data_IF_178585630674
#
_entry.id   IF_178585630674
#
_cell.length_a   1.000
_cell.length_b   1.000
_cell.length_c   1.000
_cell.angle_alpha   90.00
_cell.angle_beta   90.00
_cell.angle_gamma   90.00
#
_symmetry.space_group_name_H-M   'P 1'
#
loop_
_entity.id
_entity.type
_entity.pdbx_description
1 polymer ?
#
# COMPACT_ATOMS: atom_id res chain seq x y z
N UNK A 1 18.31 75.47 -64.18
CA UNK A 1 19.48 74.38 -64.89
C UNK A 1 20.72 74.04 -63.86
N UNK A 2 20.44 72.93 -63.21
CA UNK A 2 21.88 71.83 -62.36
C UNK A 2 22.58 71.73 -63.67
N UNK A 3 23.89 72.16 -63.63
CA UNK A 3 24.43 71.57 -64.49
C UNK A 3 25.30 70.63 -63.83
N UNK A 4 25.50 69.52 -64.87
CA UNK A 4 25.62 67.63 -64.27
C UNK A 4 27.18 68.07 -64.41
N UNK A 5 27.86 67.99 -63.53
CA UNK A 5 29.47 67.84 -63.96
C UNK A 5 29.75 66.42 -64.19
N UNK A 6 30.53 66.20 -64.83
CA UNK A 6 31.50 64.82 -65.75
C UNK A 6 31.67 64.01 -64.34
N UNK A 7 31.96 64.63 -63.25
CA UNK A 7 32.04 64.21 -62.22
C UNK A 7 31.44 63.15 -61.13
N UNK A 8 29.87 64.29 -61.63
CA UNK A 8 27.98 63.70 -61.14
C UNK A 8 27.82 62.37 -61.82
N UNK A 9 28.36 62.47 -62.89
CA UNK A 9 28.20 61.32 -63.77
C UNK A 9 28.60 60.17 -63.53
N UNK A 10 30.45 60.33 -63.37
CA UNK A 10 30.88 59.03 -63.47
C UNK A 10 30.62 58.28 -61.92
N UNK A 11 30.22 59.20 -60.66
CA UNK A 11 30.22 58.76 -59.40
C UNK A 11 28.65 57.97 -59.58
N UNK A 12 27.74 58.65 -60.35
CA UNK A 12 26.52 58.43 -60.23
C UNK A 12 26.33 56.84 -61.23
N UNK A 13 27.58 56.78 -62.42
CA UNK A 13 27.50 55.33 -63.23
C UNK A 13 28.36 54.30 -62.61
N UNK A 14 29.43 54.47 -61.17
CA UNK A 14 29.99 54.08 -60.19
C UNK A 14 29.25 53.45 -59.06
N UNK A 15 27.84 54.11 -58.75
CA UNK A 15 27.37 53.74 -57.59
C UNK A 15 26.42 52.93 -58.33
N UNK A 16 26.00 52.75 -59.49
CA UNK A 16 24.82 51.92 -60.26
C UNK A 16 25.28 50.63 -60.58
N UNK A 17 27.05 50.58 -60.85
CA UNK A 17 27.64 49.72 -61.06
C UNK A 17 27.98 48.79 -59.26
N UNK A 18 28.04 49.48 -58.34
CA UNK A 18 28.35 48.72 -56.94
C UNK A 18 27.03 48.28 -56.74
N UNK A 19 25.63 48.78 -56.95
CA UNK A 19 24.39 48.24 -56.80
C UNK A 19 23.86 47.10 -57.62
N UNK A 20 24.64 46.77 -58.45
CA UNK A 20 24.48 45.96 -59.47
C UNK A 20 25.29 44.86 -58.91
N UNK A 21 26.45 45.14 -58.69
CA UNK A 21 27.43 43.57 -58.11
C UNK A 21 26.78 43.78 -56.59
N UNK A 22 26.56 43.95 -56.00
CA UNK A 22 25.81 44.16 -54.63
C UNK A 22 25.03 43.03 -55.23
N UNK A 23 23.78 43.72 -56.09
CA UNK A 23 22.38 42.42 -56.45
C UNK A 23 23.05 41.24 -57.04
N UNK A 24 24.14 41.10 -57.71
CA UNK A 24 24.66 39.61 -58.40
C UNK A 24 25.33 39.28 -57.19
N UNK A 25 25.48 39.45 -55.90
CA UNK A 25 26.99 38.78 -55.46
C UNK A 25 25.48 38.14 -54.15
N UNK A 26 24.45 38.80 -53.56
CA UNK A 26 22.98 38.51 -52.94
C UNK A 26 22.22 37.35 -53.83
N UNK A 27 22.01 37.58 -55.07
CA UNK A 27 21.60 36.34 -55.59
C UNK A 27 22.31 35.00 -56.19
N UNK A 28 23.52 35.14 -56.17
CA UNK A 28 24.95 34.41 -56.51
C UNK A 28 24.90 33.48 -54.64
N UNK A 29 24.95 34.12 -53.61
CA UNK A 29 24.34 33.64 -52.27
C UNK A 29 23.62 32.71 -52.06
N UNK A 30 22.08 33.70 -52.76
CA UNK A 30 21.21 32.87 -52.72
C UNK A 30 20.57 31.59 -53.54
N UNK A 31 21.55 31.39 -54.61
CA UNK A 31 21.53 30.23 -55.48
C UNK A 31 22.56 29.29 -55.15
N UNK A 32 23.81 29.53 -54.07
CA UNK A 32 24.63 28.87 -53.24
C UNK A 32 23.86 28.53 -52.55
N UNK A 33 23.70 29.03 -51.80
CA UNK A 33 22.27 28.88 -50.13
C UNK A 33 21.41 27.71 -50.62
N UNK A 34 20.64 28.34 -51.53
CA UNK A 34 19.19 27.82 -51.98
C UNK A 34 18.21 28.27 -51.09
N UNK A 35 18.75 29.31 -50.18
CA UNK A 35 18.15 30.26 -49.29
C UNK A 35 17.70 31.68 -50.17
N UNK A 36 16.46 32.08 -49.53
CA UNK A 36 15.59 33.62 -50.03
C UNK A 36 16.38 34.48 -49.56
N UNK A 37 16.98 34.07 -47.77
CA UNK A 37 17.60 35.10 -47.09
C UNK A 37 18.04 33.85 -46.17
N UNK A 38 19.53 34.58 -46.31
CA UNK A 38 20.82 34.44 -45.46
C UNK A 38 20.98 35.35 -44.27
N UNK A 39 20.82 36.21 -43.87
CA UNK A 39 20.83 36.96 -42.85
C UNK A 39 19.59 37.69 -42.66
N UNK A 40 19.49 38.25 -40.97
CA UNK A 40 18.29 38.91 -40.66
C UNK A 40 18.09 39.80 -41.49
N UNK A 41 18.74 40.58 -41.56
CA UNK A 41 19.07 42.05 -41.90
C UNK A 41 18.65 42.21 -43.16
N UNK A 42 18.54 40.94 -44.29
CA UNK A 42 17.77 41.00 -45.70
C UNK A 42 16.34 41.02 -45.45
N UNK A 43 16.17 40.85 -45.21
CA UNK A 43 14.49 41.07 -44.87
C UNK A 43 13.93 40.53 -43.57
N UNK A 44 13.57 41.52 -42.53
CA UNK A 44 13.48 41.42 -40.97
C UNK A 44 12.05 40.94 -41.07
N UNK A 45 10.48 40.98 -41.73
CA UNK A 45 9.40 40.47 -41.76
C UNK A 45 9.48 38.86 -41.89
N UNK A 46 10.20 38.38 -43.50
CA UNK A 46 10.05 37.31 -43.84
C UNK A 46 11.00 36.03 -42.64
N UNK A 47 12.28 36.77 -42.54
CA UNK A 47 13.40 36.26 -41.46
C UNK A 47 12.45 36.06 -39.99
N UNK A 48 11.80 36.63 -39.21
CA UNK A 48 10.64 36.66 -38.29
C UNK A 48 9.93 35.48 -38.65
N UNK A 49 8.83 35.35 -39.47
CA UNK A 49 8.13 34.37 -40.09
C UNK A 49 8.88 32.74 -40.56
N UNK A 50 10.11 32.80 -40.87
CA UNK A 50 10.71 31.64 -41.02
C UNK A 50 11.36 30.93 -39.96
N UNK A 51 11.61 31.91 -38.99
CA UNK A 51 12.19 31.30 -37.60
C UNK A 51 10.93 30.89 -36.41
N UNK A 52 9.64 31.74 -36.75
CA UNK A 52 8.55 31.35 -36.02
C UNK A 52 8.21 29.55 -36.81
N UNK A 53 7.91 29.42 -37.89
CA UNK A 53 7.85 28.40 -39.05
C UNK A 53 8.58 27.04 -38.27
N UNK A 54 10.20 27.52 -38.60
CA UNK A 54 10.96 26.74 -37.58
C UNK A 54 10.95 25.60 -36.25
N UNK A 55 11.01 26.96 -35.66
CA UNK A 55 10.37 26.87 -34.49
C UNK A 55 9.25 26.09 -33.84
N UNK A 56 8.03 26.25 -34.87
CA UNK A 56 6.77 24.90 -34.89
C UNK A 56 7.37 23.85 -35.43
N UNK A 57 8.04 24.19 -36.13
CA UNK A 57 8.35 22.67 -37.25
C UNK A 57 8.88 21.57 -36.41
N UNK A 58 10.06 22.14 -35.29
CA UNK A 58 11.00 21.43 -34.47
C UNK A 58 10.14 21.01 -33.50
N UNK A 59 8.87 22.16 -32.60
CA UNK A 59 7.97 21.87 -31.77
C UNK A 59 7.50 20.28 -32.27
N UNK A 60 6.90 20.68 -33.44
CA UNK A 60 5.92 19.20 -33.97
C UNK A 60 6.48 18.39 -33.95
N UNK A 61 7.73 18.51 -34.66
CA UNK A 61 8.99 17.28 -34.74
C UNK A 61 9.17 16.47 -33.27
N UNK A 62 9.52 17.52 -32.14
CA UNK A 62 9.35 16.51 -31.22
C UNK A 62 7.99 16.03 -30.16
N UNK A 63 7.11 16.86 -30.67
CA UNK A 63 5.90 15.87 -30.11
C UNK A 63 5.54 14.80 -31.33
N UNK A 64 6.02 14.50 -32.47
CA UNK A 64 5.35 13.75 -33.26
C UNK A 64 6.95 12.42 -33.17
N UNK A 65 8.15 12.54 -32.79
CA UNK A 65 9.13 11.76 -32.86
C UNK A 65 9.49 11.41 -31.26
N UNK A 66 9.58 12.06 -30.24
CA UNK A 66 10.02 11.83 -28.85
C UNK A 66 8.58 11.86 -28.14
N UNK A 67 7.69 12.90 -27.47
CA UNK A 67 6.51 12.74 -26.24
C UNK A 67 5.27 11.96 -26.58
N UNK A 68 4.62 12.20 -27.73
CA UNK A 68 3.90 10.79 -27.88
C UNK A 68 4.72 9.48 -28.20
N UNK A 69 5.46 8.97 -28.76
CA UNK A 69 6.13 7.89 -29.05
C UNK A 69 6.26 7.10 -27.18
N UNK A 70 7.14 8.43 -26.60
CA UNK A 70 7.50 7.81 -25.16
C UNK A 70 6.14 7.93 -24.19
N UNK A 71 4.94 8.67 -23.76
CA UNK A 71 4.15 8.69 -23.64
C UNK A 71 2.95 7.60 -23.99
N UNK A 72 3.09 6.81 -25.16
CA UNK A 72 2.04 5.49 -25.35
C UNK A 72 3.12 4.77 -24.85
N UNK A 73 4.13 4.30 -24.79
CA UNK A 73 4.92 3.54 -24.45
C UNK A 73 4.97 3.43 -22.71
N UNK A 74 5.20 4.64 -22.29
CA UNK A 74 4.99 4.57 -20.65
C UNK A 74 3.48 3.93 -20.30
N UNK A 75 2.24 4.51 -21.30
CA UNK A 75 0.96 4.17 -20.76
C UNK A 75 0.58 2.89 -21.18
N UNK A 76 1.85 1.94 -22.09
CA UNK A 76 1.91 0.97 -22.58
C UNK A 76 1.84 -0.24 -21.56
N UNK A 77 3.31 -0.03 -20.96
CA UNK A 77 3.66 -1.07 -19.85
C UNK A 77 2.99 -0.42 -18.79
N UNK A 78 2.54 0.63 -17.97
CA UNK A 78 1.55 1.24 -16.68
C UNK A 78 0.24 -0.38 -17.55
N UNK A 79 -0.10 -0.06 -18.54
CA UNK A 79 -1.84 -0.80 -18.82
C UNK A 79 -1.10 -2.16 -18.38
N UNK A 80 -0.27 -2.91 -19.19
CA UNK A 80 0.36 -4.15 -18.97
C UNK A 80 0.22 -4.74 -17.43
N UNK A 81 0.78 -3.70 -17.07
CA UNK A 81 1.61 -4.05 -15.44
C UNK A 81 -0.32 -4.45 -14.73
N UNK A 82 -1.13 -3.38 -14.77
CA UNK A 82 -2.23 -3.37 -14.34
C UNK A 82 -2.97 -4.34 -14.79
N UNK A 83 -2.84 -4.90 -16.26
CA UNK A 83 -3.78 -6.16 -16.40
C UNK A 83 -3.44 -7.79 -15.93
N UNK A 84 -1.67 -7.54 -15.77
CA UNK A 84 -1.30 -8.65 -15.23
C UNK A 84 -1.91 -8.78 -13.36
N UNK A 85 -1.42 -7.46 -12.65
CA UNK A 85 -1.62 -7.60 -11.87
C UNK A 85 -3.57 -8.00 -11.38
N UNK A 86 -4.65 -7.05 -12.30
CA UNK A 86 -5.60 -8.05 -12.01
C UNK A 86 -6.01 -9.17 -12.56
N UNK A 87 -5.20 -10.58 -13.61
CA UNK A 87 -5.10 -11.40 -13.13
C UNK A 87 -4.79 -11.95 -11.98
N UNK A 88 -4.05 -11.50 -11.39
CA UNK A 88 -3.32 -12.16 -10.31
C UNK A 88 -4.68 -12.10 -9.08
N UNK A 89 -5.36 -10.98 -9.13
CA UNK A 89 -6.38 -10.88 -8.04
C UNK A 89 -7.57 -11.18 -8.04
N UNK A 90 -7.39 -11.59 -9.86
CA UNK A 90 -8.76 -12.45 -10.56
C UNK A 90 -8.27 -14.02 -9.56
N UNK A 91 -6.51 -14.58 -9.85
CA UNK A 91 -6.44 -16.09 -9.09
C UNK A 91 -6.24 -15.96 -7.62
N UNK A 92 -6.23 -15.21 -6.91
CA UNK A 92 -6.70 -15.20 -5.55
C UNK A 92 -8.14 -14.77 -5.27
N UNK A 93 -8.51 -14.25 -5.73
CA UNK A 93 -10.45 -14.65 -6.25
C UNK A 93 -10.40 -15.94 -5.98
N UNK A 94 -10.10 -16.92 -6.82
CA UNK A 94 -10.47 -17.89 -7.32
C UNK A 94 -9.97 -18.62 -6.32
N UNK A 95 -9.08 -18.81 -5.77
CA UNK A 95 -8.56 -19.40 -4.56
C UNK A 95 -9.29 -18.99 -3.07
N UNK A 96 -9.92 -18.02 -3.00
CA UNK A 96 -10.88 -17.43 -1.60
C UNK A 96 -11.96 -18.34 -2.07
N UNK A 97 -12.71 -18.58 -3.70
CA UNK A 97 -13.65 -19.83 -2.95
C UNK A 97 -13.19 -21.01 -3.37
N UNK A 98 -12.12 -21.55 -3.80
CA UNK A 98 -12.18 -22.99 -3.22
C UNK A 98 -11.77 -23.46 -1.74
N UNK A 99 -10.79 -22.12 -0.82
CA UNK A 99 -10.72 -21.98 0.18
C UNK A 99 -12.18 -21.90 1.20
N UNK A 100 -12.95 -21.56 1.00
CA UNK A 100 -14.66 -21.52 1.21
C UNK A 100 -15.00 -22.73 1.25
N UNK A 101 -14.65 -23.76 0.71
CA UNK A 101 -14.98 -25.09 0.17
C UNK A 101 -14.89 -26.03 1.76
N UNK A 102 -15.60 -27.04 2.34
CA UNK A 102 -14.96 -28.31 3.08
C UNK A 102 -14.35 -29.01 2.82
N UNK A 103 -13.73 -29.48 2.00
CA UNK A 103 -13.64 -30.21 0.99
C UNK A 103 -12.34 -30.65 0.67
N UNK A 104 -11.13 -29.43 0.81
CA UNK A 104 -9.90 -29.69 1.45
C UNK A 104 -9.60 -30.66 2.30
N UNK A 105 -8.71 -31.28 2.22
CA UNK A 105 -7.90 -31.83 2.88
C UNK A 105 -6.60 -30.91 3.52
N UNK A 106 -5.61 -31.02 4.76
CA UNK A 106 -4.79 -30.28 5.64
C UNK A 106 -3.51 -30.07 4.45
N UNK A 107 -2.87 -31.46 4.05
CA UNK A 107 -2.19 -30.97 3.00
C UNK A 107 -2.45 -30.03 1.87
N UNK A 108 -3.56 -29.66 1.44
CA UNK A 108 -4.20 -28.93 0.17
C UNK A 108 -4.59 -27.76 0.47
N UNK A 109 -4.56 -27.73 2.02
CA UNK A 109 -4.93 -26.07 2.87
C UNK A 109 -3.53 -25.61 2.96
N UNK A 110 -2.54 -25.98 3.07
CA UNK A 110 -1.02 -25.40 3.56
C UNK A 110 -0.51 -24.93 1.87
N UNK A 111 -0.83 -25.65 0.86
CA UNK A 111 -0.49 -25.95 -0.42
C UNK A 111 -1.03 -24.03 -0.87
N UNK A 112 -2.61 -24.22 -0.51
CA UNK A 112 -3.52 -22.75 -0.76
C UNK A 112 -2.77 -21.74 -0.26
N UNK A 113 -2.66 -21.82 1.12
CA UNK A 113 -1.50 -20.66 2.25
C UNK A 113 -0.33 -20.28 1.01
N UNK A 114 0.22 -21.16 1.19
CA UNK A 114 1.67 -21.04 -0.03
C UNK A 114 1.46 -20.41 -1.29
N UNK A 115 0.44 -20.64 -1.74
CA UNK A 115 -0.15 -20.55 -2.97
C UNK A 115 -0.46 -18.60 -3.01
N UNK A 116 -1.10 -18.18 -2.01
CA UNK A 116 -1.56 -17.11 -1.51
C UNK A 116 -0.80 -16.34 -1.71
N UNK A 117 0.11 -16.42 -0.79
CA UNK A 117 1.37 -15.66 -0.64
C UNK A 117 2.43 -15.35 -1.58
N UNK A 118 2.79 -16.19 -2.44
CA UNK A 118 3.05 -15.73 -3.82
C UNK A 118 2.97 -15.63 -4.75
N UNK A 119 1.03 -15.46 -4.97
CA UNK A 119 0.24 -14.28 -5.83
C UNK A 119 0.05 -13.12 -4.90
N UNK A 120 0.37 -12.78 -3.81
CA UNK A 120 1.23 -11.42 -3.11
C UNK A 120 1.76 -10.77 -3.58
N UNK A 121 3.13 -11.31 -3.50
CA UNK A 121 4.47 -11.50 -3.76
C UNK A 121 4.17 -10.98 -5.16
N UNK A 122 4.31 -11.76 -6.07
CA UNK A 122 3.84 -11.34 -7.91
C UNK A 122 2.97 -10.32 -8.06
N UNK A 123 1.83 -9.78 -7.27
CA UNK A 123 0.85 -8.80 -7.35
C UNK A 123 1.85 -7.08 -6.86
N UNK A 124 2.63 -7.32 -5.88
CA UNK A 124 3.18 -5.70 -5.67
C UNK A 124 4.47 -5.72 -6.50
N UNK A 125 5.19 -7.08 -7.28
CA UNK A 125 5.98 -6.97 -7.76
C UNK A 125 5.80 -6.40 -9.31
N UNK A 126 4.26 -6.56 -9.86
CA UNK A 126 4.13 -5.55 -10.71
C UNK A 126 3.88 -4.16 -10.56
N UNK A 127 3.73 -3.64 -9.41
CA UNK A 127 4.44 -2.20 -8.91
C UNK A 127 5.70 -1.73 -9.26
N UNK A 128 6.54 -2.73 -9.45
CA UNK A 128 7.71 -2.49 -9.96
C UNK A 128 8.36 -2.31 -11.41
N UNK A 129 7.48 -2.32 -12.13
CA UNK A 129 7.81 -2.18 -13.71
C UNK A 129 8.22 -1.16 -13.94
N UNK A 130 9.59 -1.23 -14.87
CA UNK A 130 10.18 -0.01 -15.59
C UNK A 130 10.25 0.24 -16.93
N UNK A 131 9.92 1.75 -17.23
CA UNK A 131 10.12 1.85 -18.76
C UNK A 131 11.76 3.18 -18.97
N UNK A 132 12.26 2.41 -19.53
CA UNK A 132 13.83 3.21 -19.56
C UNK A 132 14.29 3.39 -18.26
N UNK A 133 14.55 2.15 -17.48
CA UNK A 133 14.96 3.01 -15.66
C UNK A 133 14.42 3.59 -14.94
N UNK A 134 13.08 3.62 -15.56
CA UNK A 134 12.10 4.93 -14.42
C UNK A 134 11.02 3.44 -14.21
N UNK A 135 10.58 3.91 -12.79
CA UNK A 135 9.68 3.02 -12.43
C UNK A 135 8.18 3.75 -13.09
N UNK A 136 7.45 3.14 -13.03
CA UNK A 136 5.97 3.80 -13.52
C UNK A 136 4.68 4.21 -13.00
N UNK A 137 5.05 3.42 -11.26
CA UNK A 137 4.14 3.59 -10.08
C UNK A 137 4.18 4.51 -9.03
N UNK A 138 5.51 5.18 -9.30
CA UNK A 138 6.03 5.94 -8.01
C UNK A 138 6.41 7.02 -8.41
N UNK A 139 5.51 7.40 -8.79
CA UNK A 139 5.43 9.53 -8.96
C UNK A 139 6.82 10.16 -9.93
N UNK A 140 7.14 11.29 -9.10
CA UNK A 140 8.10 11.75 -9.69
C UNK A 140 9.78 10.39 -9.02
N UNK A 141 9.65 9.93 -7.97
CA UNK A 141 9.97 9.58 -7.58
C UNK A 141 10.94 7.88 -8.60
N UNK A 142 10.71 8.41 -9.32
CA UNK A 142 10.94 7.42 -10.60
C UNK A 142 12.44 6.37 -10.79
N UNK A 143 13.26 6.75 -9.78
CA UNK A 143 14.10 5.84 -9.26
C UNK A 143 13.90 5.08 -8.46
N UNK A 144 13.24 4.91 -7.74
CA UNK A 144 13.16 3.62 -6.66
C UNK A 144 11.84 2.70 -6.57
N UNK A 145 11.95 2.01 -6.86
CA UNK A 145 10.97 0.94 -6.78
C UNK A 145 10.05 0.58 -5.82
N UNK A 146 8.85 0.35 -6.23
CA UNK A 146 7.94 0.34 -5.16
C UNK A 146 8.31 -0.18 -3.59
N UNK A 147 8.64 -1.31 -3.84
CA UNK A 147 8.89 -2.68 -3.06
C UNK A 147 10.01 -2.83 -2.44
N UNK A 148 11.02 -3.20 -1.88
CA UNK A 148 12.54 -3.44 -1.39
C UNK A 148 12.92 -4.80 -1.84
N UNK A 149 14.01 -4.50 -2.96
CA UNK A 149 14.56 -5.46 -4.26
C UNK A 149 15.36 -6.76 -3.65
N UNK A 150 15.70 -6.21 -2.21
CA UNK A 150 16.46 -7.31 -1.29
C UNK A 150 16.69 -6.76 0.21
N UNK A 151 17.14 -7.81 0.46
CA UNK A 151 17.29 -7.12 1.93
C UNK A 151 18.07 -6.63 2.50
N UNK A 152 19.47 -6.37 1.76
CA UNK A 152 20.59 -5.51 1.75
C UNK A 152 19.67 -4.08 1.37
N UNK A 153 19.22 -3.87 0.76
CA UNK A 153 18.36 -2.70 0.43
C UNK A 153 17.16 -2.44 1.37
N UNK A 154 16.83 -2.88 2.10
CA UNK A 154 15.80 -2.75 2.82
C UNK A 154 16.44 -2.31 4.59
N UNK A 155 17.61 -3.23 4.27
CA UNK A 155 18.41 -2.66 6.05
C UNK A 155 18.80 -1.15 6.20
N UNK A 156 18.80 -1.18 7.85
CA UNK A 156 19.20 0.44 8.20
C UNK A 156 17.89 1.40 7.42
N UNK A 157 16.48 0.66 6.93
CA UNK A 157 15.86 1.65 6.70
C UNK A 157 14.76 2.05 7.84
N UNK A 158 14.53 2.97 8.20
CA UNK A 158 13.75 3.44 9.68
C UNK A 158 12.74 4.18 9.47
N UNK A 159 11.59 4.20 9.18
CA UNK A 159 10.56 5.58 9.08
C UNK A 159 9.44 5.23 10.29
N UNK A 160 9.07 6.87 10.66
CA UNK A 160 8.02 6.85 11.38
C UNK A 160 7.12 7.39 10.70
N UNK A 161 6.05 6.56 10.43
CA UNK A 161 4.71 6.21 9.84
C UNK A 161 3.33 7.19 10.18
N UNK A 162 2.94 7.85 9.24
CA UNK A 162 1.58 8.62 9.95
C UNK A 162 0.48 7.52 9.20
N UNK A 163 -0.86 6.95 9.41
CA UNK A 163 -1.56 6.52 9.24
C UNK A 163 -3.08 7.11 9.36
N UNK A 164 -3.87 7.49 8.45
CA UNK A 164 -5.12 7.73 9.28
C UNK A 164 -6.35 6.65 8.34
N UNK A 165 -7.48 6.65 9.07
CA UNK A 165 -8.38 5.56 9.35
C UNK A 165 -10.16 6.28 9.94
N UNK A 166 -10.55 5.94 8.89
CA UNK A 166 -11.88 6.01 8.74
C UNK A 166 -12.43 4.76 9.51
N UNK A 167 -13.97 5.23 9.64
CA UNK A 167 -15.43 4.05 9.81
C UNK A 167 -14.59 3.07 8.63
N UNK A 168 -14.68 2.37 7.64
CA UNK A 168 -14.56 1.96 6.48
C UNK A 168 -13.22 1.00 6.96
N UNK A 169 -12.12 1.02 7.66
CA UNK A 169 -11.12 0.88 8.18
C UNK A 169 -11.23 0.00 9.36
N UNK A 170 -12.39 -0.05 9.81
CA UNK A 170 -12.49 -0.73 11.02
C UNK A 170 -13.24 -2.19 10.61
N UNK A 171 -12.37 -3.27 11.11
CA UNK A 171 -12.53 -4.50 11.04
C UNK A 171 -12.64 -5.33 12.11
N UNK A 172 -13.18 -6.74 11.91
CA UNK A 172 -13.55 -7.36 13.35
C UNK A 172 -12.32 -8.97 13.22
N UNK A 173 -12.05 -9.36 14.22
CA UNK A 173 -11.06 -10.40 14.44
C UNK A 173 -11.57 -11.60 15.37
N UNK A 174 -11.52 -12.67 15.52
CA UNK A 174 -12.22 -13.58 16.19
C UNK A 174 -11.21 -13.94 16.65
N UNK A 175 -11.41 -13.58 18.09
CA UNK A 175 -10.47 -14.57 19.46
C UNK A 175 -11.06 -15.37 20.15
N UNK A 176 -10.21 -16.68 20.50
CA UNK A 176 -11.14 -17.58 20.89
C UNK A 176 -10.72 -17.55 22.35
N UNK A 177 -11.75 -17.62 23.32
CA UNK A 177 -11.54 -17.31 24.86
C UNK A 177 -11.52 -19.13 25.62
N UNK A 178 -10.84 -19.03 26.69
CA UNK A 178 -10.21 -20.30 27.24
C UNK A 178 -10.02 -21.83 25.95
N UNK A 179 -9.26 -21.07 25.36
CA UNK A 179 -8.52 -21.79 24.39
C UNK A 179 -7.80 -22.46 24.92
N UNK A 180 -7.29 -24.07 24.75
CA UNK A 180 -6.19 -24.64 24.67
C UNK A 180 -4.81 -24.46 24.16
N UNK A 181 -3.81 -24.46 25.12
CA UNK A 181 -2.24 -23.61 24.34
C UNK A 181 -1.53 -25.37 24.30
N UNK A 182 -0.25 -25.25 23.83
CA UNK A 182 0.34 -26.38 23.94
C UNK A 182 0.72 -26.52 25.58
N UNK A 183 0.73 -25.76 26.33
CA UNK A 183 1.37 -25.97 27.40
C UNK A 183 0.24 -26.32 28.09
N UNK A 184 -0.81 -25.96 28.46
CA UNK A 184 -1.97 -26.68 29.01
C UNK A 184 -1.77 -28.39 28.13
N UNK A 185 -1.50 -28.86 27.10
CA UNK A 185 -1.57 -30.07 26.44
C UNK A 185 -0.52 -30.84 27.62
N UNK A 186 1.13 -30.20 27.61
CA UNK A 186 2.35 -30.80 27.77
C UNK A 186 2.16 -30.93 29.87
N UNK A 187 1.14 -30.32 30.61
CA UNK A 187 1.27 -29.90 31.81
C UNK A 187 -0.40 -30.53 32.02
N UNK A 188 -1.33 -30.75 31.32
CA UNK A 188 -2.49 -31.39 31.56
C UNK A 188 -3.26 -30.99 32.23
N UNK A 189 -3.58 -29.59 31.95
CA UNK A 189 -4.12 -28.56 31.92
C UNK A 189 -5.28 -28.52 31.51
N UNK A 190 -6.75 -28.95 31.94
CA UNK A 190 -7.87 -28.77 32.06
C UNK A 190 -8.76 -27.66 32.41
N UNK A 191 -8.96 -26.69 31.69
CA UNK A 191 -9.42 -25.70 32.13
C UNK A 191 -10.83 -25.11 33.08
N UNK A 192 -10.83 -24.94 33.61
CA UNK A 192 -11.85 -25.00 34.63
C UNK A 192 -12.54 -24.12 35.29
N UNK A 193 -13.79 -23.67 35.80
CA UNK A 193 -14.03 -22.33 36.26
C UNK A 193 -13.73 -22.22 38.04
N UNK A 194 -14.06 -21.70 38.68
CA UNK A 194 -13.74 -21.31 40.17
C UNK A 194 -14.26 -23.12 40.82
N UNK A 195 -15.47 -23.06 40.29
CA UNK A 195 -16.37 -24.81 41.35
C UNK A 195 -15.48 -25.72 40.60
N UNK A 196 -14.69 -25.52 39.97
CA UNK A 196 -14.06 -26.63 39.25
C UNK A 196 -14.74 -27.68 37.93
N UNK A 197 -15.66 -26.66 37.57
CA UNK A 197 -16.49 -27.63 35.98
C UNK A 197 -15.83 -26.86 35.02
N UNK A 198 -15.54 -28.42 34.11
CA UNK A 198 -14.64 -27.65 33.09
C UNK A 198 -15.38 -26.66 31.78
N UNK A 199 -14.74 -25.80 31.41
CA UNK A 199 -14.62 -24.84 30.63
C UNK A 199 -14.51 -25.15 29.38
N UNK A 200 -15.85 -25.15 28.27
CA UNK A 200 -15.08 -24.82 26.58
C UNK A 200 -14.73 -24.04 26.43
N UNK A 201 -14.10 -24.12 25.52
CA UNK A 201 -13.53 -23.36 24.14
C UNK A 201 -14.89 -22.22 23.93
N UNK A 202 -15.01 -21.15 23.65
CA UNK A 202 -15.73 -20.43 22.80
C UNK A 202 -15.40 -19.19 21.90
N UNK A 203 -15.49 -18.59 21.03
CA UNK A 203 -15.89 -17.37 20.27
C UNK A 203 -16.03 -15.77 20.89
N UNK A 204 -15.39 -15.21 20.56
CA UNK A 204 -15.48 -13.90 20.53
C UNK A 204 -15.33 -13.06 19.73
N UNK A 205 -16.13 -11.89 18.84
CA UNK A 205 -14.85 -10.87 17.63
C UNK A 205 -14.68 -9.36 18.38
N UNK A 206 -13.63 -9.61 18.01
CA UNK A 206 -12.89 -8.16 18.87
C UNK A 206 -12.72 -7.42 17.41
N UNK A 207 -12.65 -6.39 18.09
CA UNK A 207 -13.20 -4.74 16.95
C UNK A 207 -11.73 -4.40 16.83
N UNK A 208 -11.18 -4.32 15.39
CA UNK A 208 -9.64 -3.76 14.92
C UNK A 208 -9.57 -2.83 14.48
N UNK A 209 -7.99 -2.24 13.96
CA UNK A 209 -7.54 -1.48 13.58
C UNK A 209 -5.97 -1.88 12.35
N UNK A 210 -6.23 -2.62 11.22
CA UNK A 210 -5.18 -3.17 10.91
C UNK A 210 -3.80 -2.04 10.17
N UNK A 211 -3.02 -2.16 10.80
CA UNK A 211 -1.75 -1.00 10.08
C UNK A 211 -0.83 -1.91 8.81
N UNK A 212 -1.26 -1.18 8.01
CA UNK A 212 -0.50 -1.47 6.67
C UNK A 212 1.20 -2.20 6.89
N UNK A 213 1.50 -2.32 7.99
CA UNK A 213 2.93 -3.20 8.19
C UNK A 213 2.66 -4.00 9.96
N UNK A 214 3.12 -4.90 9.60
CA UNK A 214 3.85 -5.80 10.46
C UNK A 214 4.55 -5.88 11.13
N UNK A 215 5.39 -6.56 12.24
CA UNK A 215 6.51 -6.38 12.45
C UNK A 215 6.99 -4.80 13.24
N UNK A 216 6.25 -4.13 13.81
CA UNK A 216 6.14 -2.71 13.81
C UNK A 216 7.28 -2.32 15.56
N UNK A 217 8.27 -1.38 15.50
CA UNK A 217 8.55 -0.61 16.04
C UNK A 217 7.68 -0.61 17.53
N UNK A 218 7.57 -1.60 18.60
CA UNK A 218 6.28 -1.32 19.37
C UNK A 218 6.66 -0.51 20.30
N UNK A 219 7.61 0.55 20.28
CA UNK A 219 7.99 1.68 21.81
C UNK A 219 7.39 3.26 21.61
N UNK A 220 7.11 3.27 20.53
CA UNK A 220 6.63 4.55 20.92
C UNK A 220 5.32 5.23 19.75
N UNK A 221 4.88 5.66 19.98
CA UNK A 221 3.12 5.84 19.21
C UNK A 221 2.32 7.28 19.43
N UNK A 222 2.12 7.78 18.46
CA UNK A 222 1.00 9.04 18.43
C UNK A 222 -0.37 8.54 17.86
N UNK A 223 -1.44 8.76 18.86
CA UNK A 223 -2.65 8.04 18.43
C UNK A 223 -3.52 9.48 18.75
N UNK A 224 -4.60 9.71 17.86
CA UNK A 224 -5.56 10.87 17.55
C UNK A 224 -6.66 10.30 17.42
N UNK A 225 -7.78 10.81 17.83
CA UNK A 225 -9.11 10.17 18.28
C UNK A 225 -10.64 11.86 17.55
N UNK A 226 -10.00 12.08 16.69
CA UNK A 226 -10.06 13.58 16.52
C UNK A 226 -10.04 14.78 16.92
N UNK A 227 -10.65 15.85 17.04
CA UNK A 227 -10.14 16.94 17.17
C UNK A 227 -9.89 16.81 19.19
N UNK A 228 -8.44 17.82 19.52
CA UNK A 228 -8.61 17.70 21.14
C UNK A 228 -8.30 16.35 21.64
N UNK A 229 -8.28 15.17 21.08
CA UNK A 229 -8.64 14.03 21.73
C UNK A 229 -7.36 12.81 20.99
N UNK A 230 -6.01 13.22 21.51
CA UNK A 230 -4.66 12.88 21.30
C UNK A 230 -4.00 12.32 22.47
N UNK A 231 -3.09 11.60 22.51
CA UNK A 231 -1.46 10.88 23.22
C UNK A 231 -0.79 10.47 22.45
N UNK A 232 0.20 11.00 23.17
CA UNK A 232 1.61 9.96 22.45
C UNK A 232 2.01 8.86 23.59
N UNK A 233 1.87 7.98 23.21
CA UNK A 233 2.29 6.44 24.21
C UNK A 233 4.05 6.05 23.88
N UNK A 234 4.58 5.46 24.74
CA UNK A 234 5.58 5.09 24.90
C UNK A 234 5.99 3.97 25.60
N UNK A 235 6.33 2.85 25.26
CA UNK A 235 6.49 1.54 25.79
C UNK A 235 7.65 1.29 26.40
N UNK A 236 7.81 0.96 27.78
CA UNK A 236 9.22 0.79 28.33
C UNK A 236 9.73 -0.25 27.79
N UNK A 237 10.79 -1.35 27.98
CA UNK A 237 10.99 -2.63 27.40
C UNK A 237 10.76 -3.37 28.61
N UNK A 238 10.67 -3.60 29.46
CA UNK A 238 10.03 -4.11 30.79
C UNK A 238 8.25 -3.70 30.53
N UNK A 239 7.35 -3.30 28.99
CA UNK A 239 6.14 -3.22 28.86
C UNK A 239 5.35 -2.45 29.18
N UNK A 240 5.90 -1.51 30.37
CA UNK A 240 5.14 -0.61 30.79
C UNK A 240 4.50 0.10 30.10
N UNK A 241 3.57 1.12 30.03
CA UNK A 241 2.87 2.21 28.81
C UNK A 241 2.87 3.05 30.13
N UNK A 242 3.39 4.59 29.39
CA UNK A 242 3.04 6.01 29.35
C UNK A 242 2.33 6.06 28.41
N UNK A 243 1.34 6.99 28.37
CA UNK A 243 0.74 7.66 27.67
C UNK A 243 0.65 9.67 28.56
N UNK A 244 1.36 10.09 27.42
CA UNK A 244 1.17 11.42 27.51
C UNK A 244 -0.01 12.45 26.86
N UNK A 245 -0.71 13.11 27.52
CA UNK A 245 -1.61 13.67 27.05
C UNK A 245 -3.17 13.00 27.29
N UNK A 246 -4.44 12.84 26.61
CA UNK A 246 -5.54 12.20 27.14
C UNK A 246 -6.17 11.73 25.89
N UNK A 247 -6.24 10.23 25.51
CA UNK A 247 -7.50 9.76 25.02
C UNK A 247 -8.67 9.08 25.97
N UNK A 248 -9.85 9.92 25.40
CA UNK A 248 -11.06 9.38 26.28
C UNK A 248 -12.41 9.06 25.35
N UNK A 249 -12.84 8.37 25.75
CA UNK A 249 -14.11 8.54 25.02
C UNK A 249 -15.00 8.48 25.97
N UNK A 250 -16.55 9.33 25.16
CA UNK A 250 -17.78 9.52 25.60
C UNK A 250 -18.36 8.04 26.06
N UNK A 251 -18.53 7.56 27.43
CA UNK A 251 -19.87 6.62 27.50
C UNK A 251 -21.17 6.87 27.95
N UNK A 252 -21.69 5.96 27.58
CA UNK A 252 -23.06 6.64 27.99
C UNK A 252 -23.52 5.42 29.26
N UNK A 253 -23.89 5.89 30.32
CA UNK A 253 -24.91 4.89 31.50
C UNK A 253 -26.15 4.19 30.87
N UNK A 254 -26.53 2.95 31.73
CA UNK A 254 -27.99 2.90 31.43
C UNK A 254 -29.07 3.58 32.14
N UNK A 255 -28.41 4.84 32.63
CA UNK A 255 -29.54 5.93 32.87
C UNK A 255 -29.12 6.81 31.81
N UNK A 256 -28.79 6.62 30.39
CA UNK A 256 -28.46 7.43 29.39
C UNK A 256 -27.63 8.93 29.94
N UNK A 257 -26.99 8.98 30.87
CA UNK A 257 -25.73 10.27 31.16
C UNK A 257 -24.65 9.75 30.59
N UNK A 258 -24.10 10.72 30.29
CA UNK A 258 -22.57 10.56 29.14
C UNK A 258 -21.76 10.99 30.05
N UNK A 259 -20.42 10.71 29.92
CA UNK A 259 -19.26 10.78 30.89
C UNK A 259 -18.12 10.72 30.05
N UNK A 260 -17.04 11.49 29.80
CA UNK A 260 -15.90 11.50 29.19
C UNK A 260 -14.67 10.45 30.35
N UNK A 261 -14.44 9.26 29.60
CA UNK A 261 -13.89 8.35 30.12
C UNK A 261 -12.29 8.14 29.86
N UNK A 262 -11.33 8.09 30.24
CA UNK A 262 -10.03 8.19 29.96
C UNK A 262 -9.66 6.48 29.20
N UNK A 263 -9.46 6.45 28.03
CA UNK A 263 -9.13 4.98 26.95
C UNK A 263 -7.50 4.53 27.70
N UNK A 264 -7.46 3.15 28.31
CA UNK A 264 -6.30 2.46 29.13
C UNK A 264 -5.69 2.29 27.71
N UNK A 265 -4.33 2.42 27.59
CA UNK A 265 -3.64 1.81 26.21
C UNK A 265 -2.71 0.88 27.08
N UNK A 266 -3.29 -0.42 26.65
CA UNK A 266 -2.13 -1.77 26.79
C UNK A 266 -1.06 -2.69 25.40
N UNK A 267 -0.27 -2.90 25.65
CA UNK A 267 0.52 -3.87 24.77
C UNK A 267 -0.06 -5.60 25.00
N UNK A 268 0.31 -6.74 23.65
CA UNK A 268 -0.12 -7.44 23.83
C UNK A 268 0.78 -8.42 22.81
N UNK A 269 1.17 -9.48 22.50
CA UNK A 269 1.22 -10.66 21.88
C UNK A 269 0.36 -12.00 22.36
N UNK A 270 -0.43 -11.10 23.04
CA UNK A 270 -1.20 -13.21 22.70
C UNK A 270 -2.31 -13.07 21.54
N UNK A 271 -2.70 -13.67 20.56
CA UNK A 271 -3.33 -13.69 19.65
C UNK A 271 -5.26 -14.02 19.75
N UNK A 272 -5.15 -14.37 21.01
CA UNK A 272 -6.64 -13.98 21.62
C UNK A 272 -6.83 -13.12 22.41
N UNK A 273 -6.44 -12.37 22.54
CA UNK A 273 -6.19 -10.88 23.72
C UNK A 273 -7.89 -10.34 22.84
N UNK A 274 -8.47 -10.40 24.25
CA UNK A 274 -9.77 -9.38 24.24
C UNK A 274 -9.89 -8.00 24.87
N UNK A 275 -9.65 -6.99 24.42
CA UNK A 275 -9.95 -5.85 25.70
C UNK A 275 -10.80 -5.42 26.04
N UNK A 276 -10.38 -5.00 27.32
CA UNK A 276 -11.63 -3.94 28.24
C UNK A 276 -12.34 -2.87 27.43
N UNK A 277 -13.56 -2.93 27.49
CA UNK A 277 -14.51 -2.14 26.54
C UNK A 277 -13.58 -0.62 26.67
N UNK A 278 -13.11 0.18 27.38
CA UNK A 278 -12.35 1.67 27.09
C UNK A 278 -10.82 1.06 26.87
N UNK A 279 -10.67 0.09 26.32
CA UNK A 279 -9.11 -0.41 26.38
C UNK A 279 -8.55 -0.57 24.53
N UNK A 280 -7.37 -0.11 24.31
CA UNK A 280 -7.08 -0.31 23.00
C UNK A 280 -5.96 -1.27 22.86
N UNK A 281 -5.65 -1.95 22.94
CA UNK A 281 -4.46 -2.98 22.85
C UNK A 281 -3.36 -3.44 21.53
N UNK A 282 -2.08 -3.24 21.76
CA UNK A 282 -1.24 -2.99 20.62
C UNK A 282 -0.69 -4.26 20.56
N UNK A 283 -0.97 -4.96 19.46
CA UNK A 283 -0.21 -5.53 18.73
C UNK A 283 1.08 -5.49 17.61
N UNK A 284 2.54 -5.18 18.76
CA UNK A 284 2.98 -4.74 17.52
C UNK A 284 3.68 -6.13 16.78
N UNK A 285 3.95 -7.36 16.76
CA UNK A 285 4.14 -8.29 16.25
C UNK A 285 2.85 -7.75 14.71
N UNK A 286 1.78 -8.61 15.12
CA UNK A 286 0.67 -8.17 14.04
C UNK A 286 0.44 -6.88 13.53
N UNK A 287 0.83 -6.13 14.00
CA UNK A 287 0.76 -4.58 13.64
C UNK A 287 -0.68 -4.00 13.43
N UNK A 288 -1.54 -4.58 14.48
CA UNK A 288 -2.93 -4.74 15.09
C UNK A 288 -3.23 -3.63 15.89
N UNK A 289 -4.34 -3.02 15.85
CA UNK A 289 -4.83 -2.43 17.21
C UNK A 289 -5.96 -2.67 17.78
N UNK A 290 -6.47 -3.43 18.70
CA UNK A 290 -7.57 -4.39 19.38
C UNK A 290 -8.26 -3.30 20.14
N UNK A 291 -9.44 -2.68 19.48
CA UNK A 291 -10.69 -1.71 20.36
C UNK A 291 -11.19 -2.36 20.95
N UNK A 292 -11.58 -1.93 22.26
CA UNK A 292 -12.77 -2.02 23.28
C UNK A 292 -13.92 -1.37 22.90
N UNK A 293 -15.25 -1.76 22.80
CA UNK A 293 -16.75 -1.51 22.44
C UNK A 293 -16.77 -0.13 22.63
N UNK A 294 -16.21 0.55 23.83
CA UNK A 294 -16.77 2.11 24.00
C UNK A 294 -15.72 2.86 23.02
N UNK A 295 -14.22 2.19 22.68
CA UNK A 295 -13.30 3.01 21.71
C UNK A 295 -13.93 2.42 20.46
N UNK A 296 -13.95 1.15 20.05
CA UNK A 296 -14.95 1.24 18.74
C UNK A 296 -16.06 2.04 18.55
N UNK A 297 -17.05 2.40 19.28
CA UNK A 297 -18.47 3.47 19.40
C UNK A 297 -17.55 4.55 18.93
N UNK A 298 -16.59 5.31 19.91
CA UNK A 298 -16.31 6.58 19.28
C UNK A 298 -15.40 6.75 18.15
N UNK A 299 -14.41 5.59 17.71
CA UNK A 299 -14.00 5.78 16.27
C UNK A 299 -14.89 6.23 15.32
N UNK A 300 -16.07 4.54 15.29
CA UNK A 300 -17.16 4.63 14.55
C UNK A 300 -17.93 5.97 14.23
N UNK A 301 -18.31 6.70 14.92
CA UNK A 301 -18.99 7.64 15.07
C UNK A 301 -18.28 9.17 14.96
N UNK A 302 -16.71 8.95 15.11
CA UNK A 302 -16.16 10.46 14.78
C UNK A 302 -15.54 10.76 13.38
N UNK A 303 -15.67 9.01 12.82
CA UNK A 303 -15.36 8.49 11.32
C UNK A 303 -13.32 9.20 11.28
N UNK A 304 -13.05 9.35 12.42
CA UNK A 304 -11.46 9.92 12.11
C UNK A 304 -10.44 9.17 13.56
N UNK A 305 -9.69 8.46 13.16
CA UNK A 305 -8.39 8.26 14.11
C UNK A 305 -7.56 8.36 13.40
N UNK A 306 -6.36 8.61 13.84
CA UNK A 306 -4.95 8.43 12.88
C UNK A 306 -3.99 8.01 13.95
N UNK A 307 -2.93 7.48 13.48
CA UNK A 307 -1.91 6.18 14.17
C UNK A 307 -0.77 6.76 13.44
N UNK A 308 0.29 7.61 14.75
CA UNK A 308 1.72 7.08 13.97
C UNK A 308 2.65 6.36 14.70
N UNK A 309 3.54 5.58 14.14
CA UNK A 309 3.88 5.03 14.29
C UNK A 309 5.56 4.13 13.70
N UNK A 310 6.41 3.86 14.18
CA UNK A 310 7.88 3.75 13.84
C UNK A 310 8.05 2.36 13.57
N UNK A 311 8.42 2.34 12.46
CA UNK A 311 8.97 0.69 11.47
C UNK A 311 10.15 0.86 11.04
N UNK A 312 11.50 -0.05 11.60
CA UNK A 312 12.98 -0.30 10.65
C UNK A 312 13.42 -1.67 10.49
N UNK A 313 12.10 -2.80 10.71
CA UNK A 313 12.43 -3.85 10.38
C UNK A 313 11.83 -4.25 9.06
N UNK A 314 12.32 -3.44 7.37
CA UNK A 314 11.54 -3.75 6.30
C UNK A 314 13.01 -4.83 6.16
N UNK A 315 11.96 -5.52 4.99
CA UNK A 315 12.45 -7.18 4.38
C UNK A 315 12.03 -6.96 3.01
N UNK A 316 12.44 -7.91 1.89
CA UNK A 316 12.35 -8.09 0.46
C UNK A 316 11.22 -8.58 0.20
N UNK A 317 10.65 -7.24 -0.43
CA UNK A 317 9.10 -7.23 -1.03
C UNK A 317 8.19 -6.54 -0.42
N UNK A 318 8.75 -5.91 1.09
CA UNK A 318 7.96 -4.74 1.64
C UNK A 318 7.84 -3.98 0.74
N UNK A 319 6.45 -3.13 1.16
CA UNK A 319 6.14 -1.97 0.12
C UNK A 319 6.96 -0.38 0.96
N UNK A 320 7.87 0.58 0.17
CA UNK A 320 8.37 1.65 0.51
C UNK A 320 7.03 2.86 1.01
N UNK A 321 7.12 2.70 2.17
CA UNK A 321 6.37 3.85 2.93
C UNK A 321 5.94 4.94 2.29
N UNK A 322 6.97 5.81 1.68
CA UNK A 322 6.69 6.91 1.42
C UNK A 322 5.78 6.93 -0.35
N UNK A 323 5.68 6.04 -0.58
CA UNK A 323 4.46 6.09 -1.60
C UNK A 323 3.41 5.96 -1.71
N UNK A 324 2.58 5.93 -0.32
CA UNK A 324 1.90 5.50 0.62
C UNK A 324 0.91 6.41 1.45
N UNK A 325 2.32 6.83 2.45
CA UNK A 325 2.27 7.54 3.49
C UNK A 325 2.99 9.05 3.37
N UNK A 326 2.55 9.98 4.57
CA UNK A 326 3.33 11.05 5.17
C UNK A 326 4.02 9.92 6.19
N UNK A 327 5.72 10.12 6.01
CA UNK A 327 6.49 9.80 6.85
C UNK A 327 7.77 10.59 7.24
N UNK A 328 8.39 10.04 8.23
CA UNK A 328 9.66 10.61 8.47
C UNK A 328 10.71 9.62 8.27
N UNK A 329 11.79 9.97 7.64
CA UNK A 329 12.95 9.13 8.00
C UNK A 329 13.30 9.26 9.14
N UNK A 330 14.40 8.77 9.97
CA UNK A 330 14.68 8.58 11.38
C UNK A 330 16.16 8.72 10.92
N UNK A 331 16.86 8.15 9.46
CA UNK A 331 18.19 8.17 9.79
C UNK A 331 18.22 9.61 9.20
N UNK A 332 17.78 10.26 8.36
CA UNK A 332 18.48 11.33 7.71
C UNK A 332 17.30 12.86 8.14
N UNK A 333 16.63 12.30 9.09
CA UNK A 333 15.23 13.84 9.36
C UNK A 333 14.22 14.36 8.37
N UNK A 334 14.51 14.09 6.80
CA UNK A 334 13.74 13.52 5.68
C UNK A 334 12.28 13.50 5.93
N UNK A 335 11.29 14.73 5.90
CA UNK A 335 10.35 14.26 5.91
C UNK A 335 9.92 14.31 4.35
N UNK A 336 8.41 13.63 4.38
CA UNK A 336 8.13 12.96 2.74
C UNK A 336 6.41 12.87 3.14
N UNK A 337 5.94 14.30 2.52
CA UNK A 337 4.74 14.17 2.58
C UNK A 337 3.74 14.10 1.08
N UNK A 338 2.86 12.68 1.23
CA UNK A 338 2.61 12.22 0.15
C UNK A 338 1.77 13.26 -0.17
N UNK A 339 1.66 13.46 -1.60
CA UNK A 339 0.85 14.28 -2.33
C UNK A 339 0.89 13.70 -3.67
N UNK A 340 -0.41 14.14 -4.71
CA UNK A 340 -0.22 13.27 -5.72
C UNK A 340 0.63 14.50 -6.90
N UNK A 341 1.35 13.37 -7.53
CA UNK A 341 1.97 14.34 -8.67
C UNK A 341 1.95 13.59 -9.97
N UNK A 342 1.63 14.79 -10.91
CA UNK A 342 1.02 14.58 -12.27
C UNK A 342 2.46 14.48 -13.39
N UNK A 343 2.63 13.47 -13.97
CA UNK A 343 3.57 13.72 -15.08
C UNK A 343 3.18 14.00 -16.33
N UNK A 344 3.38 14.88 -16.82
CA UNK A 344 2.71 15.37 -18.25
C UNK A 344 3.44 15.46 -19.23
N UNK A 345 3.19 15.09 -20.53
CA UNK A 345 3.71 15.20 -21.64
C UNK A 345 2.29 16.07 -22.71
N UNK A 346 3.55 17.20 -23.15
CA UNK A 346 3.16 17.84 -23.74
C UNK A 346 2.75 17.26 -25.34
N UNK A 347 1.93 16.68 -26.16
CA UNK A 347 1.48 16.21 -27.22
C UNK A 347 1.24 16.69 -28.40
N UNK A 348 0.51 18.57 -28.16
CA UNK A 348 0.02 19.35 -29.51
C UNK A 348 0.70 20.75 -28.38
N UNK A 349 0.14 21.74 -29.39
CA UNK A 349 0.58 23.30 -28.85
C UNK A 349 -0.30 23.77 -27.98
N UNK A 350 -1.47 23.21 -27.31
CA UNK A 350 -2.32 23.12 -26.32
C UNK A 350 -2.75 22.18 -25.33
N UNK A 351 -2.27 20.93 -25.68
CA UNK A 351 -2.78 19.63 -25.19
C UNK A 351 -1.50 18.71 -24.35
N UNK A 352 -1.91 18.74 -23.21
CA UNK A 352 -0.81 17.45 -22.45
C UNK A 352 -1.72 16.89 -21.55
N UNK A 353 -0.96 15.15 -21.69
CA UNK A 353 -1.72 14.46 -21.67
C UNK A 353 -0.70 14.19 -20.23
N UNK A 354 -1.87 13.28 -19.26
CA UNK A 354 -1.22 12.85 -17.96
C UNK A 354 -1.29 10.99 -18.07
N UNK A 355 0.27 11.08 -17.88
CA UNK A 355 0.79 9.68 -18.57
C UNK A 355 0.82 8.27 -17.15
N UNK A 356 1.00 8.59 -15.80
CA UNK A 356 1.52 8.29 -14.72
C UNK A 356 0.24 8.16 -13.64
N UNK A 357 0.14 6.67 -13.28
CA UNK A 357 -0.44 6.35 -12.29
C UNK A 357 0.35 6.23 -11.13
N UNK A 358 -0.20 6.81 -9.72
CA UNK A 358 0.13 6.00 -8.53
C UNK A 358 0.32 5.29 -7.79
N UNK A 359 1.14 4.36 -6.86
CA UNK A 359 1.59 3.32 -6.30
C UNK A 359 -0.53 3.15 -5.49
N UNK A 360 -0.40 4.02 -4.64
CA UNK A 360 -1.64 4.14 -4.09
C UNK A 360 -3.06 4.28 -4.70
N UNK A 361 -3.12 4.39 -5.72
CA UNK A 361 -4.29 4.33 -6.90
C UNK A 361 -4.43 2.65 -7.69
N UNK A 362 -3.38 2.55 -8.19
CA UNK A 362 -3.02 1.15 -8.73
C UNK A 362 -2.96 -0.07 -7.65
N UNK A 363 -2.47 -0.39 -6.50
CA UNK A 363 -1.93 -1.15 -5.79
C UNK A 363 -2.11 -0.94 -4.52
N UNK A 364 -3.55 -1.72 -3.73
CA UNK A 364 -3.91 -1.53 -2.47
C UNK A 364 -2.84 -1.97 -1.28
N UNK A 365 -2.13 -1.42 -0.80
CA UNK A 365 -1.70 -1.96 0.46
C UNK A 365 -2.13 -2.86 1.74
N UNK A 366 -3.46 -2.92 2.05
CA UNK A 366 -3.82 -3.72 2.57
C UNK A 366 -3.86 -5.18 1.75
N UNK A 367 -3.80 -5.29 0.44
CA UNK A 367 -4.37 -6.66 0.11
C UNK A 367 -3.51 -7.70 0.73
N UNK A 368 -1.99 -7.71 0.88
CA UNK A 368 -1.44 -8.55 1.42
C UNK A 368 -2.00 -8.71 3.06
N UNK A 369 -2.45 -7.45 3.72
CA UNK A 369 -2.60 -7.72 5.04
C UNK A 369 -4.01 -8.76 4.98
N UNK A 370 -4.84 -8.56 4.16
CA UNK A 370 -6.16 -9.28 4.07
C UNK A 370 -5.38 -10.97 3.56
N UNK A 371 -4.89 -11.00 3.02
CA UNK A 371 -4.75 -12.56 2.49
C UNK A 371 -3.71 -12.85 3.57
N UNK A 372 -2.93 -12.35 4.83
CA UNK A 372 -2.23 -12.82 5.63
C UNK A 372 -3.46 -13.21 6.55
N UNK A 373 -4.45 -13.01 6.68
CA UNK A 373 -5.81 -13.16 7.67
C UNK A 373 -6.18 -14.75 6.84
N UNK A 374 -6.20 -14.90 5.66
CA UNK A 374 -6.65 -15.92 4.76
C UNK A 374 -5.68 -17.05 5.23
N UNK A 375 -4.52 -16.80 5.22
CA UNK A 375 -2.96 -17.78 5.75
C UNK A 375 -3.57 -17.97 6.95
N UNK A 376 -3.13 -17.24 8.18
CA UNK A 376 -3.88 -16.85 9.53
C UNK A 376 -4.39 -17.81 9.88
N UNK A 377 -6.04 -17.87 9.07
CA UNK A 377 -7.30 -18.96 9.82
C UNK A 377 -6.79 -20.13 9.26
N UNK A 378 -6.15 -20.30 8.14
CA UNK A 378 -5.39 -22.07 7.78
C UNK A 378 -4.68 -22.44 8.51
N UNK A 379 -3.74 -21.75 8.72
CA UNK A 379 -2.50 -22.02 10.09
C UNK A 379 -3.27 -22.42 11.26
N UNK A 380 -3.97 -21.79 11.80
CA UNK A 380 -4.81 -21.47 12.88
C UNK A 380 -5.54 -23.28 12.86
N UNK A 381 -6.01 -23.78 11.98
CA UNK A 381 -7.00 -24.78 11.95
C UNK A 381 -5.75 -25.90 11.84
N UNK A 382 -5.02 -26.14 10.98
CA UNK A 382 -3.69 -27.07 10.96
C UNK A 382 -2.80 -27.04 13.10
N UNK A 383 -2.39 -26.46 13.27
CA UNK A 383 -1.94 -25.93 14.17
C UNK A 383 -3.16 -26.84 15.37
N UNK A 384 -4.38 -26.57 15.51
CA UNK A 384 -5.02 -27.34 16.14
C UNK A 384 -4.82 -28.79 16.26
N UNK A 385 -4.99 -28.82 14.60
CA UNK A 385 -4.50 -30.29 14.62
C UNK A 385 -3.98 -31.30 14.78
N UNK A 386 -2.97 -30.19 14.54
CA UNK A 386 -1.42 -31.25 15.19
C UNK A 386 -1.02 -31.46 16.61
N UNK A 387 -2.07 -30.12 17.34
CA UNK A 387 -2.21 -30.36 18.92
C UNK A 387 -3.24 -31.41 19.43
N UNK A 388 -4.13 -31.95 18.58
CA UNK A 388 -5.47 -33.47 18.89
C UNK A 388 -4.33 -34.11 18.32
N UNK A 389 -3.43 -34.52 17.52
CA UNK A 389 -2.58 -35.15 16.56
C UNK A 389 -1.16 -35.67 17.96
N UNK A 390 -0.85 -34.75 18.62
CA UNK A 390 -0.33 -34.71 19.77
C UNK A 390 -0.82 -35.98 21.25
N UNK A 391 -1.82 -35.14 21.67
CA UNK A 391 -2.96 -35.90 22.43
C UNK A 391 -3.04 -37.53 22.16
N UNK A 392 -3.50 -37.47 20.78
CA UNK A 392 -3.31 -39.06 20.27
C UNK A 392 -2.55 -39.77 20.65
N UNK A 393 -0.96 -38.93 20.17
CA UNK A 393 0.17 -39.93 20.39
C UNK A 393 0.36 -39.75 21.78
N UNK A 394 0.08 -39.00 22.96
CA UNK A 394 0.42 -39.07 24.27
C UNK A 394 -0.68 -40.17 25.26
N UNK A 395 -1.52 -40.45 24.87
CA UNK A 395 -2.55 -41.36 25.11
C UNK A 395 -2.53 -42.88 24.89
N UNK A 396 -1.54 -43.61 24.10
CA UNK A 396 -1.02 -44.19 24.08
C UNK A 396 0.75 -44.52 24.40
N UNK A 397 1.30 -43.65 24.97
CA UNK A 397 2.20 -43.58 25.92
C UNK A 397 2.37 -44.00 27.26
N UNK A 398 2.98 -44.97 27.52
CA UNK A 398 2.75 -45.66 29.33
C UNK A 398 2.94 -45.04 30.10
N UNK A 399 3.73 -43.84 29.84
CA UNK A 399 3.96 -42.71 31.20
C UNK A 399 2.38 -41.65 31.24
N UNK A 400 1.66 -41.99 30.52
CA UNK A 400 0.13 -41.50 30.49
C UNK A 400 -1.18 -42.44 30.66
N UNK A 401 -0.69 -43.81 31.22
CA UNK A 401 -1.53 -44.61 31.29
C UNK A 401 -3.02 -44.83 32.38
N UNK A 402 -2.49 -44.41 33.46
CA UNK A 402 -3.06 -43.99 34.46
C UNK A 402 -4.46 -43.90 34.18
N UNK A 403 -5.75 -43.65 34.65
CA UNK A 403 -7.05 -43.23 34.37
C UNK A 403 -7.12 -41.72 34.61
N UNK A 404 -6.47 -41.16 35.58
CA UNK A 404 -6.40 -39.33 35.57
C UNK A 404 -5.72 -38.89 34.50
N UNK A 405 -4.90 -39.85 34.15
CA UNK A 405 -4.29 -39.13 33.15
C UNK A 405 -4.91 -38.96 31.51
N UNK A 406 -5.86 -40.53 31.24
CA UNK A 406 -6.74 -40.59 30.27
C UNK A 406 -7.52 -39.89 30.25
N UNK A 407 -8.13 -39.23 31.26
CA UNK A 407 -9.38 -38.25 31.52
C UNK A 407 -9.10 -37.53 31.34
N UNK A 408 -7.63 -36.36 31.74
CA UNK A 408 -7.69 -35.29 31.55
C UNK A 408 -7.25 -35.43 30.00
N UNK A 409 -6.44 -35.91 29.30
CA UNK A 409 -6.24 -35.95 27.85
C UNK A 409 -7.36 -35.88 27.00
N UNK A 410 -8.83 -36.95 27.41
CA UNK A 410 -9.95 -36.58 27.01
C UNK A 410 -10.61 -35.16 26.55
N UNK A 411 -10.92 -34.37 28.12
CA UNK A 411 -11.33 -33.78 28.13
C UNK A 411 -10.49 -32.28 27.31
N UNK A 412 -9.32 -32.76 27.43
CA UNK A 412 -8.25 -31.65 26.78
C UNK A 412 -8.57 -31.85 25.27
N UNK A 413 -8.62 -33.18 24.66
CA UNK A 413 -8.82 -33.25 23.11
C UNK A 413 -10.15 -32.80 22.72
N UNK A 414 -11.42 -33.26 23.72
CA UNK A 414 -12.83 -32.55 23.80
C UNK A 414 -12.81 -31.50 23.51
N UNK A 415 -11.64 -30.36 24.07
CA UNK A 415 -11.88 -28.75 23.93
C UNK A 415 -11.10 -28.43 23.10
N UNK A 416 -10.06 -29.25 22.54
CA UNK A 416 -9.53 -28.83 20.82
C UNK A 416 -10.10 -29.17 19.99
N UNK A 417 -11.45 -30.14 19.86
CA UNK A 417 -11.97 -30.59 18.41
C UNK A 417 -13.07 -29.73 18.99
N UNK A 418 -14.07 -28.97 19.87
CA UNK A 418 -14.64 -27.52 19.55
C UNK A 418 -14.13 -26.46 19.05
N UNK A 419 -12.80 -26.25 19.60
CA UNK A 419 -11.76 -25.04 19.42
C UNK A 419 -11.48 -25.04 17.61
N UNK A 420 -11.65 -26.28 17.24
CA UNK A 420 -10.92 -26.55 15.95
C UNK A 420 -12.18 -27.03 14.97
N UNK A 421 -13.32 -27.13 14.85
CA UNK A 421 -14.75 -26.85 14.51
C UNK A 421 -14.85 -24.99 14.33
N UNK A 422 -14.88 -24.04 15.36
CA UNK A 422 -14.97 -23.06 15.26
C UNK A 422 -14.06 -22.22 14.72
N UNK A 423 -12.76 -22.69 14.64
CA UNK A 423 -11.50 -22.44 13.54
C UNK A 423 -11.84 -22.52 12.14
N UNK A 424 -12.57 -23.74 11.74
CA UNK A 424 -12.86 -24.39 10.49
C UNK A 424 -14.07 -23.02 10.28
N UNK A 425 -15.09 -23.20 11.07
CA UNK A 425 -16.02 -21.88 10.88
C UNK A 425 -15.62 -20.78 10.30
N UNK A 426 -14.89 -20.37 11.03
CA UNK A 426 -14.22 -19.03 11.00
C UNK A 426 -13.40 -18.55 9.79
N UNK A 427 -12.27 -19.87 9.42
CA UNK A 427 -11.81 -19.87 8.05
C UNK A 427 -12.52 -19.94 7.29
N UNK A 428 -13.67 -20.37 7.01
CA UNK A 428 -14.77 -20.44 5.81
C UNK A 428 -15.11 -18.88 5.96
N UNK A 429 -15.90 -18.53 6.83
CA UNK A 429 -15.84 -17.17 6.86
C UNK A 429 -15.18 -16.00 6.21
N UNK A 430 -13.72 -16.13 7.07
CA UNK A 430 -12.62 -15.08 5.99
C UNK A 430 -12.52 -15.59 4.79
N UNK A 431 -12.26 -16.81 4.09
CA UNK A 431 -12.39 -16.74 2.49
C UNK A 431 -13.76 -16.62 1.88
N UNK A 432 -14.81 -16.71 2.69
CA UNK A 432 -15.78 -15.96 1.91
C UNK A 432 -16.21 -14.09 1.77
N UNK A 433 -15.32 -13.65 3.21
CA UNK A 433 -14.83 -12.54 3.22
C UNK A 433 -13.81 -11.82 2.06
N UNK A 434 -12.90 -12.74 2.04
CA UNK A 434 -11.78 -12.51 1.21
C UNK A 434 -12.53 -12.36 -0.38
N UNK A 435 -13.34 -12.85 -0.90
CA UNK A 435 -14.26 -13.34 -2.33
C UNK A 435 -14.59 -11.81 -2.55
N UNK A 436 -15.18 -10.74 -1.26
CA UNK A 436 -15.61 -9.87 -1.23
C UNK A 436 -14.52 -9.00 -1.68
N UNK A 437 -13.64 -9.27 -0.55
CA UNK A 437 -12.53 -7.81 -0.70
C UNK A 437 -11.44 -7.83 -2.18
N UNK A 438 -11.74 -8.91 -2.64
CA UNK A 438 -10.78 -9.38 -4.27
C UNK A 438 -11.66 -8.74 -4.98
N UNK A 439 -13.23 -8.75 -5.22
CA UNK A 439 -13.95 -8.04 -6.12
C UNK A 439 -13.81 -6.63 -5.89
N UNK A 440 -13.51 -5.98 -4.79
CA UNK A 440 -13.12 -4.47 -4.56
C UNK A 440 -12.04 -4.51 -4.96
N UNK A 441 -10.90 -5.01 -4.97
CA UNK A 441 -9.70 -4.12 -5.87
C UNK A 441 -9.90 -4.70 -7.06
N UNK A 442 -10.57 -5.43 -7.53
CA UNK A 442 -10.58 -5.82 -9.25
C UNK A 442 -11.49 -4.92 -9.74
N UNK A 443 -12.45 -4.15 -9.39
CA UNK A 443 -13.03 -3.04 -9.67
C UNK A 443 -12.48 -1.70 -9.87
N UNK A 444 -11.66 -1.56 -8.90
CA UNK A 444 -10.59 -0.24 -8.51
C UNK A 444 -9.41 -0.82 -9.51
N UNK A 445 -8.82 -1.39 -9.72
CA UNK A 445 -7.84 -2.06 -11.01
C UNK A 445 -8.79 -1.95 -12.60
N UNK A 446 -10.29 -2.43 -12.60
CA UNK A 446 -10.51 -2.25 -13.86
C UNK A 446 -10.52 -0.46 -13.83
N UNK A 447 -11.05 0.14 -13.30
CA UNK A 447 -11.21 1.75 -13.08
C UNK A 447 -10.01 2.28 -13.94
N UNK A 448 -8.93 1.87 -13.45
CA UNK A 448 -7.80 2.43 -13.65
C UNK A 448 -6.92 1.71 -15.21
N UNK A 449 -7.90 0.72 -15.48
CA UNK A 449 -7.66 -0.11 -16.63
C UNK A 449 -8.49 0.86 -18.15
N UNK A 450 -9.42 1.25 -17.59
CA UNK A 450 -9.99 2.06 -18.26
C UNK A 450 -10.12 3.63 -18.69
N UNK A 451 -9.50 4.46 -18.24
CA UNK A 451 -9.32 5.70 -17.94
C UNK A 451 -8.47 6.11 -19.05
N UNK A 452 -7.58 5.65 -18.95
CA UNK A 452 -6.59 5.79 -20.33
C UNK A 452 -7.31 5.68 -21.87
N UNK A 453 -8.34 5.07 -21.70
CA UNK A 453 -8.58 4.41 -23.44
C UNK A 453 -9.79 5.34 -23.66
N UNK A 454 -10.75 6.05 -22.98
CA UNK A 454 -11.41 7.08 -23.11
C UNK A 454 -11.31 8.62 -22.86
N UNK A 455 -9.83 9.34 -22.65
CA UNK A 455 -9.67 10.49 -22.74
C UNK A 455 -8.96 10.99 -24.88
#
# INVERSE_FOLDING_TARGET
>A
NMRITNQMMVNSSISNIQGNKSQLNDLSTQLSTQKKINKPSDDPIIAIRALRLRSSLDEVTQYLGKNIPDASSWLSVTHDALDESNKIIQDLYNYCVQGSTDSYSESERNTLAESLNKLVEAYYEQGNVDYAGRYVFTGHATDKPLTYQSDETAKDVDYTITQNFTREDLSNKTAYTNAYTNDDIINLNVKTDANGNIITPNITDVHRIQLAYDEINGKTFSMSMGDNNSANITIADDGSVTVDGGLTVTVTDAGGNTADTAVNVVTTTEPNYVPGENEIAINSTTGELLLGENVYKSVYADNAFSVTYEKSNFIKGDIDPTMYFNCVDNNTGIEYNKQREDIEYIINFSQKIKVNTEADEAFNIYLGRNVDDLVNAVQNVLDINDQISKIESMQKEGQYSDEASQKKLSEIKEGLTKQRDFAKSKMKDTFEAGIGQMQGYQAVSYTHLTLPTNS
#
